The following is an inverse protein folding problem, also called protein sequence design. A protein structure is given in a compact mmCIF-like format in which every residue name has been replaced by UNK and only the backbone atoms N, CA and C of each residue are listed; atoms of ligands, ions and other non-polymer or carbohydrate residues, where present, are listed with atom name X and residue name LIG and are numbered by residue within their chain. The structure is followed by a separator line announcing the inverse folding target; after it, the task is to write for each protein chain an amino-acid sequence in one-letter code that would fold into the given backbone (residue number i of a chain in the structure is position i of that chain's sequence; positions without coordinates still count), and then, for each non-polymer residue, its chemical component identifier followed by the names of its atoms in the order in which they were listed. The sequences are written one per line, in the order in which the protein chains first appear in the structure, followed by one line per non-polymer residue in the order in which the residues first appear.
data_IF_750231443904
#
_entry.id   IF_750231443904
#
_cell.length_a   1.000
_cell.length_b   1.000
_cell.length_c   1.000
_cell.angle_alpha   90.00
_cell.angle_beta   90.00
_cell.angle_gamma   90.00
#
_symmetry.space_group_name_H-M   'P 1'
#
loop_
_entity.id
_entity.type
_entity.pdbx_description
1 polymer ?
#
# COMPACT_ATOMS: atom_id res chain seq x y z
N UNK A 1 9.12 27.81 -16.39
CA UNK A 1 8.03 27.96 -17.37
C UNK A 1 6.89 27.88 -16.82
N UNK A 2 5.73 28.71 -17.59
CA UNK A 2 4.48 28.79 -16.98
C UNK A 2 3.43 27.00 -17.51
N UNK A 3 2.33 26.73 -16.44
CA UNK A 3 1.70 26.06 -16.21
C UNK A 3 0.76 26.36 -17.23
N UNK A 4 -0.07 25.48 -17.94
CA UNK A 4 -1.52 25.57 -18.61
C UNK A 4 -2.09 25.01 -17.41
N UNK A 5 -3.69 24.85 -17.79
CA UNK A 5 -4.62 24.41 -16.40
C UNK A 5 -5.68 24.32 -17.69
N UNK A 6 -6.10 22.90 -17.14
CA UNK A 6 -7.74 22.68 -17.87
C UNK A 6 -8.31 22.10 -16.88
N UNK A 7 -9.64 22.24 -16.91
CA UNK A 7 -10.77 21.25 -16.00
C UNK A 7 -11.20 21.33 -16.73
N UNK A 8 -11.68 19.67 -16.95
CA UNK A 8 -12.81 18.75 -17.29
C UNK A 8 -13.93 18.91 -16.20
N UNK A 9 -15.16 18.31 -16.66
CA UNK A 9 -15.97 17.53 -15.35
C UNK A 9 -15.62 16.13 -14.53
N UNK A 10 -14.57 16.22 -15.05
CA UNK A 10 -13.98 14.53 -14.71
C UNK A 10 -12.47 14.50 -14.09
N UNK A 11 -11.80 15.73 -14.77
CA UNK A 11 -10.50 15.64 -14.15
C UNK A 11 -9.52 17.07 -13.93
N UNK A 12 -9.00 17.67 -12.81
CA UNK A 12 -7.68 18.49 -12.86
C UNK A 12 -6.61 18.46 -13.68
N UNK A 13 -6.29 18.99 -14.66
CA UNK A 13 -4.91 18.75 -15.68
C UNK A 13 -4.17 20.22 -15.20
N UNK A 14 -3.15 19.61 -14.99
CA UNK A 14 -2.13 20.80 -14.91
C UNK A 14 -0.56 20.05 -16.02
N UNK A 15 -0.70 20.85 -16.84
CA UNK A 15 0.32 20.92 -17.91
C UNK A 15 0.92 22.04 -17.54
N UNK A 16 2.62 21.19 -18.71
CA UNK A 16 3.39 22.31 -18.82
C UNK A 16 4.31 21.79 -20.48
N UNK A 17 5.43 22.17 -20.81
CA UNK A 17 5.81 21.66 -22.05
C UNK A 17 6.52 20.57 -22.14
N UNK A 18 7.23 19.92 -20.43
CA UNK A 18 8.19 19.03 -20.06
C UNK A 18 7.54 17.82 -19.70
N UNK A 19 5.77 18.23 -18.94
CA UNK A 19 5.01 17.62 -18.07
C UNK A 19 3.63 17.63 -18.72
N UNK A 20 2.61 17.03 -18.12
CA UNK A 20 1.12 16.57 -18.12
C UNK A 20 0.98 15.30 -17.12
N UNK A 21 0.46 16.18 -16.31
CA UNK A 21 -0.65 15.19 -15.21
C UNK A 21 -2.07 15.51 -15.29
N UNK A 22 -3.17 14.82 -15.40
CA UNK A 22 -4.19 14.67 -14.92
C UNK A 22 -4.67 14.00 -13.71
N UNK A 23 -5.16 14.63 -12.76
CA UNK A 23 -5.96 14.17 -11.42
C UNK A 23 -6.96 13.56 -11.74
N UNK A 24 -7.82 12.79 -11.41
CA UNK A 24 -9.77 12.33 -11.46
C UNK A 24 -9.99 13.12 -10.31
N UNK A 25 -11.29 13.95 -10.69
CA UNK A 25 -12.01 14.37 -9.30
C UNK A 25 -13.11 13.77 -8.43
N UNK A 26 -13.21 12.65 -9.07
CA UNK A 26 -14.06 11.98 -8.65
C UNK A 26 -13.29 10.65 -7.66
N UNK A 27 -12.02 10.16 -7.59
CA UNK A 27 -10.99 9.35 -6.76
C UNK A 27 -9.87 10.34 -6.82
N UNK A 28 -9.29 11.22 -7.15
CA UNK A 28 -8.25 12.06 -6.71
C UNK A 28 -7.06 10.73 -7.54
N UNK A 29 -6.92 9.73 -8.59
CA UNK A 29 -6.38 9.26 -8.92
C UNK A 29 -5.91 9.76 -10.37
N UNK A 30 -4.35 9.49 -10.29
CA UNK A 30 -3.72 10.02 -12.04
C UNK A 30 -3.94 9.20 -12.90
N UNK A 31 -4.76 9.80 -13.57
CA UNK A 31 -5.24 9.04 -14.61
C UNK A 31 -4.49 9.32 -16.02
N UNK A 32 -3.56 10.24 -16.29
CA UNK A 32 -2.60 10.86 -17.17
C UNK A 32 -1.25 11.20 -16.34
N UNK A 33 -0.10 10.56 -16.58
CA UNK A 33 1.16 11.60 -16.48
C UNK A 33 2.18 11.08 -17.78
N UNK A 34 2.38 12.51 -18.17
CA UNK A 34 3.42 12.49 -19.37
C UNK A 34 4.61 13.22 -18.81
N UNK A 35 5.83 12.49 -19.53
CA UNK A 35 7.04 13.79 -18.87
C UNK A 35 8.03 13.23 -20.02
N UNK A 36 8.29 14.57 -20.67
CA UNK A 36 9.22 14.30 -21.88
C UNK A 36 9.00 13.91 -23.01
N UNK A 37 7.01 13.46 -22.87
CA UNK A 37 7.35 13.09 -24.37
C UNK A 37 6.27 11.93 -23.84
N UNK A 38 6.69 10.69 -23.30
CA UNK A 38 6.55 9.68 -22.68
C UNK A 38 5.22 9.87 -21.23
N UNK A 39 4.25 8.78 -21.79
CA UNK A 39 3.67 8.19 -21.01
C UNK A 39 3.95 7.55 -19.77
N UNK A 40 3.25 7.72 -18.55
CA UNK A 40 4.52 6.60 -17.40
C UNK A 40 2.93 6.00 -16.91
N UNK A 41 2.03 6.72 -17.33
CA UNK A 41 0.71 5.88 -17.02
C UNK A 41 -0.13 4.43 -18.47
N UNK A 42 0.16 3.50 -17.56
CA UNK A 42 -0.89 2.77 -18.76
C UNK A 42 -1.83 3.37 -19.25
N UNK A 43 -2.67 3.05 -20.32
CA UNK A 43 -3.91 3.16 -21.13
C UNK A 43 -5.20 2.70 -19.74
N UNK A 44 -4.67 1.22 -19.44
CA UNK A 44 -5.24 1.19 -18.68
C UNK A 44 -5.79 1.31 -17.42
N UNK A 45 -5.58 2.86 -16.83
CA UNK A 45 -5.31 3.58 -15.59
C UNK A 45 -4.77 3.08 -14.71
N UNK A 46 -4.69 3.90 -13.49
CA UNK A 46 -4.26 3.93 -12.31
C UNK A 46 -2.79 4.47 -12.06
N UNK A 47 -2.50 5.59 -11.93
CA UNK A 47 -1.55 6.00 -11.32
C UNK A 47 -0.67 5.20 -9.96
N UNK A 48 0.17 6.27 -9.57
CA UNK A 48 0.47 5.23 -7.66
C UNK A 48 -0.66 5.47 -6.90
N UNK A 49 -1.41 4.33 -6.57
CA UNK A 49 -1.93 4.01 -5.46
C UNK A 49 -1.19 3.17 -4.77
N UNK A 50 -2.65 3.52 -3.48
CA UNK A 50 -2.30 2.57 -2.01
C UNK A 50 -1.84 0.78 -2.20
N UNK A 51 -0.93 0.33 -1.57
CA UNK A 51 -1.19 -1.16 -1.78
C UNK A 51 -0.74 -1.92 -0.54
N UNK A 52 -2.08 -2.22 -0.04
CA UNK A 52 -1.77 -2.80 1.48
C UNK A 52 -1.54 -4.24 1.45
N UNK A 53 -1.18 -4.76 0.26
CA UNK A 53 -1.56 -6.46 0.19
C UNK A 53 0.17 -6.96 -0.57
N UNK A 54 0.62 -8.24 -0.33
CA UNK A 54 1.41 -8.95 -1.27
C UNK A 54 0.84 -10.12 -1.21
N UNK A 55 1.29 -10.78 -2.53
CA UNK A 55 0.86 -12.47 -2.46
C UNK A 55 1.67 -13.47 -1.38
N UNK A 56 0.59 -13.90 -1.01
CA UNK A 56 1.69 -14.93 0.00
C UNK A 56 2.39 -15.36 -0.19
N UNK A 57 3.95 -15.46 0.60
CA UNK A 57 4.58 -16.69 0.83
C UNK A 57 4.39 -17.85 1.39
N UNK A 58 4.56 -18.98 1.35
CA UNK A 58 4.81 -20.41 2.31
C UNK A 58 4.49 -19.74 3.75
N UNK A 59 5.82 -18.81 4.16
CA UNK A 59 5.57 -18.30 5.35
C UNK A 59 4.56 -17.70 5.88
N UNK A 60 4.09 -17.05 4.96
CA UNK A 60 2.97 -16.22 5.58
C UNK A 60 1.27 -17.16 5.96
N UNK A 61 1.63 -18.39 5.12
CA UNK A 61 0.35 -19.55 4.92
C UNK A 61 0.48 -20.56 6.20
N UNK A 62 1.97 -20.32 6.66
CA UNK A 62 2.69 -21.05 8.19
C UNK A 62 1.34 -20.92 9.18
N UNK A 63 0.93 -21.91 10.06
CA UNK A 63 0.23 -21.91 11.25
C UNK A 63 -0.75 -22.87 11.29
N UNK A 64 -0.91 -23.10 12.34
CA UNK A 64 -2.27 -23.98 12.95
C UNK A 64 -3.17 -23.53 12.68
N UNK A 65 -4.54 -24.17 12.96
CA UNK A 65 -5.77 -23.71 13.08
C UNK A 65 -6.58 -22.59 12.72
N UNK A 66 -5.69 -21.77 11.51
CA UNK A 66 -6.23 -21.11 10.77
C UNK A 66 -6.06 -19.48 11.18
N UNK A 67 -4.83 -19.82 11.97
CA UNK A 67 -4.05 -17.94 12.30
C UNK A 67 -3.48 -17.78 11.88
N UNK A 68 -2.83 -17.89 10.55
CA UNK A 68 -1.88 -17.46 10.04
C UNK A 68 -1.97 -16.79 9.07
N UNK A 69 -0.90 -15.47 8.88
CA UNK A 69 -0.73 -14.31 8.60
C UNK A 69 -1.89 -14.34 7.46
N UNK A 70 -1.81 -15.23 5.98
CA UNK A 70 -2.37 -15.19 5.23
C UNK A 70 -3.66 -15.35 5.14
N UNK A 71 -4.43 -16.26 6.34
CA UNK A 71 -5.77 -16.52 6.44
C UNK A 71 -6.19 -15.16 7.37
N UNK A 72 -5.88 -14.56 8.60
CA UNK A 72 -6.02 -13.23 8.64
C UNK A 72 -6.31 -12.21 8.08
N UNK A 73 -5.28 -11.87 7.08
CA UNK A 73 -5.40 -10.64 6.20
C UNK A 73 -6.71 -11.12 5.04
N UNK A 74 -6.82 -12.37 4.72
CA UNK A 74 -7.92 -13.06 3.65
C UNK A 74 -9.49 -12.35 4.06
N UNK A 75 -9.30 -13.02 5.58
CA UNK A 75 -10.85 -12.38 5.83
C UNK A 75 -10.60 -11.41 6.48
N UNK A 76 -9.58 -10.20 6.43
CA UNK A 76 -9.84 -9.01 6.31
C UNK A 76 -9.81 -8.01 4.83
N UNK A 77 -9.99 -8.66 3.99
CA UNK A 77 -10.26 -8.64 2.65
C UNK A 77 -9.04 -7.26 2.23
N UNK A 78 -7.81 -7.24 3.05
CA UNK A 78 -6.67 -6.42 2.51
C UNK A 78 -6.17 -6.54 0.83
N UNK A 79 -6.88 -7.29 0.76
CA UNK A 79 -6.28 -7.92 -0.69
C UNK A 79 -7.35 -7.51 -1.99
N UNK A 80 -8.40 -7.03 -1.63
CA UNK A 80 -9.62 -6.68 -2.03
C UNK A 80 -10.56 -4.92 -1.61
N UNK A 81 -9.12 -4.29 -1.39
CA UNK A 81 -9.37 -2.98 -1.09
C UNK A 81 -10.04 -1.95 -2.33
N UNK A 82 -11.55 -1.25 -1.12
CA UNK A 82 -12.02 -0.58 -2.23
C UNK A 82 -11.95 0.90 -1.78
N UNK A 83 -11.82 1.66 -2.89
CA UNK A 83 -12.23 3.22 -2.48
C UNK A 83 -13.60 3.59 -2.49
N UNK A 84 -13.98 3.95 -1.46
CA UNK A 84 -15.74 4.11 -1.02
C UNK A 84 -15.75 6.01 -0.98
N UNK A 85 -15.00 6.51 -0.39
CA UNK A 85 -14.74 7.82 -0.45
C UNK A 85 -13.82 8.37 -0.88
N UNK A 86 -13.83 9.66 -1.76
CA UNK A 86 -12.69 10.49 -2.30
C UNK A 86 -13.46 12.04 -2.25
N UNK A 87 -12.34 13.04 -1.89
CA UNK A 87 -12.42 14.55 -1.89
C UNK A 87 -11.31 14.91 -2.53
N UNK A 88 -11.37 15.64 -3.60
CA UNK A 88 -10.03 16.27 -4.21
C UNK A 88 -10.14 17.91 -4.10
N UNK A 89 -9.21 18.79 -3.28
CA UNK A 89 -9.45 20.11 -3.21
C UNK A 89 -7.87 20.47 -4.22
N UNK A 90 -7.83 21.86 -4.52
CA UNK A 90 -6.76 22.59 -5.16
C UNK A 90 -7.46 23.75 -5.50
N UNK A 91 -5.95 24.79 -5.24
CA UNK A 91 -6.59 26.19 -5.10
C UNK A 91 -6.54 26.87 -6.59
N UNK A 92 -8.18 27.39 -6.86
CA UNK A 92 -8.24 27.46 -8.41
C UNK A 92 -7.83 28.98 -8.95
N UNK A 93 -6.55 29.67 -7.72
CA UNK A 93 -6.14 30.79 -8.11
C UNK A 93 -4.60 30.78 -8.41
N UNK A 94 -4.65 29.85 -8.35
CA UNK A 94 -2.56 28.99 -8.57
C UNK A 94 -2.31 29.41 -10.03
N UNK A 95 -4.12 29.76 -10.60
CA UNK A 95 -3.56 29.61 -12.56
C UNK A 95 -2.27 30.22 -13.00
N UNK A 96 -1.68 31.16 -12.08
CA UNK A 96 -0.53 31.83 -12.59
C UNK A 96 0.99 31.67 -12.72
N UNK A 97 1.10 30.06 -11.48
CA UNK A 97 1.95 29.90 -10.29
C UNK A 97 2.95 28.96 -10.89
N UNK A 98 4.21 28.51 -10.33
CA UNK A 98 5.54 27.88 -10.81
C UNK A 98 4.95 26.87 -10.48
N UNK A 99 4.21 26.83 -9.52
CA UNK A 99 3.62 25.06 -9.09
C UNK A 99 2.36 25.15 -8.42
N UNK A 100 1.54 23.59 -8.65
CA UNK A 100 0.76 23.51 -8.48
C UNK A 100 0.45 22.57 -6.77
N UNK A 101 -0.37 22.61 -6.16
CA UNK A 101 -0.95 21.54 -4.64
C UNK A 101 -2.27 21.22 -5.53
N UNK A 102 -2.35 19.71 -5.07
CA UNK A 102 -3.89 19.12 -5.32
C UNK A 102 -3.21 18.49 -4.36
N UNK A 103 -4.34 18.29 -3.29
CA UNK A 103 -4.93 17.61 -2.01
C UNK A 103 -6.37 16.46 -2.00
N UNK A 104 -5.75 15.49 -2.30
CA UNK A 104 -7.08 14.02 -2.21
C UNK A 104 -6.83 13.84 -0.84
N UNK A 105 -8.26 13.33 -0.23
CA UNK A 105 -8.38 12.71 0.84
C UNK A 105 -9.30 11.44 0.54
N UNK A 106 -8.84 10.31 0.49
CA UNK A 106 -9.62 9.01 -0.08
C UNK A 106 -9.99 8.11 1.46
N UNK A 107 -11.08 7.28 1.62
CA UNK A 107 -11.46 6.49 2.58
C UNK A 107 -11.62 5.13 1.87
N UNK A 108 -10.61 4.25 2.43
CA UNK A 108 -10.75 2.64 1.66
C UNK A 108 -11.23 1.83 2.70
N UNK A 109 -12.41 0.63 2.24
CA UNK A 109 -12.50 -0.24 2.89
C UNK A 109 -12.44 -1.43 2.15
N UNK A 110 -12.82 -2.82 2.59
CA UNK A 110 -13.06 -4.19 2.25
C UNK A 110 -13.84 -3.97 1.65
N UNK A 111 -13.85 -4.99 0.10
CA UNK A 111 -14.71 -4.93 -1.07
C UNK A 111 -15.78 -6.01 -0.37
N UNK A 112 -15.52 -6.93 0.17
CA UNK A 112 -16.06 -8.10 0.76
C UNK A 112 -16.49 -7.61 2.32
N UNK A 113 -17.71 -8.13 2.79
CA UNK A 113 -18.43 -8.36 3.72
C UNK A 113 -17.42 -9.42 4.85
N UNK A 114 -16.59 -8.89 5.91
CA UNK A 114 -16.00 -10.32 6.51
C UNK A 114 -16.64 -11.08 7.31
N UNK A 115 -16.91 -12.44 7.24
CA UNK A 115 -17.28 -13.03 7.55
C UNK A 115 -17.71 -14.22 6.55
N UNK A 116 -18.26 -13.83 5.07
CA UNK A 116 -18.67 -14.53 3.71
C UNK A 116 -17.06 -16.19 4.38
N UNK A 117 -17.22 -17.11 3.90
CA UNK A 117 -15.97 -18.26 3.83
C UNK A 117 -14.78 -18.13 3.36
N UNK A 118 -13.54 -16.79 4.30
CA UNK A 118 -12.30 -16.96 3.31
C UNK A 118 -11.81 -17.98 2.99
N UNK A 119 -11.32 -18.66 1.68
CA UNK A 119 -10.70 -19.62 1.37
C UNK A 119 -9.55 -20.09 3.00
N UNK A 120 -9.61 -21.20 3.08
CA UNK A 120 -8.84 -21.58 4.10
C UNK A 120 -7.71 -22.10 3.58
N UNK A 121 -6.45 -21.10 3.04
CA UNK A 121 -5.41 -21.71 2.73
C UNK A 121 -4.82 -22.11 3.14
N UNK A 122 -4.85 -23.79 3.21
CA UNK A 122 -4.25 -25.06 3.75
C UNK A 122 -2.95 -24.47 4.54
N UNK A 123 -3.46 -24.71 5.51
CA UNK A 123 -2.39 -25.06 6.86
C UNK A 123 -1.21 -26.32 6.94
N UNK A 124 0.25 -25.65 6.10
CA UNK A 124 1.56 -26.66 6.46
C UNK A 124 1.61 -26.73 7.90
N UNK A 125 1.45 -27.79 8.59
CA UNK A 125 1.64 -27.95 10.16
C UNK A 125 2.97 -27.28 10.29
N UNK A 126 3.40 -26.56 10.16
CA UNK A 126 4.93 -25.87 10.20
C UNK A 126 4.43 -24.84 11.63
N UNK A 127 5.49 -24.69 12.91
CA UNK A 127 4.90 -23.19 14.05
C UNK A 127 5.28 -21.73 12.97
N UNK A 128 4.18 -20.35 13.51
CA UNK A 128 3.94 -19.31 12.94
C UNK A 128 5.76 -18.76 13.01
N UNK A 129 6.43 -19.15 11.81
CA UNK A 129 7.59 -18.40 10.89
C UNK A 129 7.23 -17.50 10.32
N UNK A 130 6.03 -16.50 10.10
CA UNK A 130 6.05 -15.41 9.17
C UNK A 130 7.66 -14.85 9.76
N UNK A 131 7.75 -14.57 8.18
CA UNK A 131 8.94 -13.60 8.10
C UNK A 131 8.78 -11.95 9.17
N UNK A 132 9.46 -10.95 8.99
CA UNK A 132 9.49 -10.23 9.63
C UNK A 132 8.47 -8.95 8.66
N UNK A 133 7.25 -8.99 9.29
CA UNK A 133 6.31 -8.19 8.48
C UNK A 133 6.64 -6.51 8.83
N UNK A 134 5.89 -5.45 8.27
CA UNK A 134 5.61 -4.15 8.39
C UNK A 134 5.28 -3.60 10.49
N UNK A 135 5.75 -3.35 11.22
CA UNK A 135 5.61 -3.60 12.95
C UNK A 135 5.91 -4.41 13.28
N UNK A 136 6.46 -5.82 12.51
CA UNK A 136 7.37 -6.90 13.52
C UNK A 136 8.52 -6.20 14.22
N UNK A 137 8.12 -6.76 15.49
CA UNK A 137 9.18 -6.20 16.35
C UNK A 137 10.66 -7.09 16.02
N UNK A 138 11.65 -6.70 15.66
CA UNK A 138 12.76 -7.34 16.16
C UNK A 138 13.04 -8.10 17.48
N UNK A 139 12.90 -9.11 17.70
CA UNK A 139 12.96 -9.81 18.71
C UNK A 139 14.53 -9.62 19.21
N UNK A 140 14.63 -9.21 20.12
CA UNK A 140 16.24 -9.12 20.87
C UNK A 140 16.02 -10.36 21.61
N UNK A 141 16.94 -11.58 20.96
CA UNK A 141 17.30 -12.85 21.37
C UNK A 141 17.94 -12.95 22.68
N UNK A 142 17.27 -12.11 24.02
CA UNK A 142 17.47 -12.38 25.46
C UNK A 142 16.73 -13.91 25.72
N UNK A 143 17.36 -15.23 25.44
CA UNK A 143 17.14 -16.24 26.22
C UNK A 143 16.54 -16.08 27.54
N UNK A 144 15.61 -15.68 27.73
CA UNK A 144 14.75 -16.38 28.78
C UNK A 144 13.81 -16.98 28.98
N UNK A 145 13.43 -17.87 29.44
CA UNK A 145 12.50 -19.34 29.01
C UNK A 145 11.27 -18.99 29.59
N UNK A 146 10.17 -18.65 28.94
CA UNK A 146 9.07 -18.38 28.90
C UNK A 146 8.54 -19.49 28.88
N UNK A 147 7.70 -20.36 30.21
CA UNK A 147 7.27 -21.27 30.31
C UNK A 147 5.92 -21.17 29.22
N UNK A 148 5.43 -21.86 28.78
CA UNK A 148 4.67 -22.35 27.54
C UNK A 148 3.60 -22.60 28.09
N UNK A 149 2.50 -21.96 29.17
CA UNK A 149 1.58 -21.70 29.25
C UNK A 149 0.51 -21.78 28.24
N UNK A 150 -0.71 -22.68 28.12
CA UNK A 150 -1.34 -22.60 27.44
C UNK A 150 -2.39 -21.94 27.76
N UNK A 151 -2.49 -20.36 27.71
CA UNK A 151 -3.64 -19.75 27.89
C UNK A 151 -5.55 -20.08 27.33
N UNK A 152 -5.94 -20.30 28.72
CA UNK A 152 -7.17 -20.90 28.51
C UNK A 152 -7.87 -19.49 27.21
N UNK A 153 -8.94 -20.38 26.48
CA UNK A 153 -9.32 -20.00 25.20
C UNK A 153 -10.38 -18.92 26.00
N UNK A 154 -9.97 -17.30 26.61
CA UNK A 154 -11.16 -16.69 26.52
C UNK A 154 -11.58 -16.42 25.24
N UNK A 155 -12.99 -16.22 24.93
CA UNK A 155 -13.79 -16.08 23.72
C UNK A 155 -13.32 -14.47 23.34
N UNK A 156 -13.04 -14.36 21.51
CA UNK A 156 -12.92 -13.34 21.03
C UNK A 156 -13.70 -12.44 21.73
N UNK A 157 -13.48 -10.54 21.13
CA UNK A 157 -14.41 -10.02 20.95
C UNK A 157 -13.90 -10.04 19.75
N UNK A 158 -15.46 -10.26 18.41
CA UNK A 158 -15.80 -10.03 17.17
C UNK A 158 -15.76 -8.74 16.78
N UNK A 159 -14.63 -7.69 16.27
CA UNK A 159 -14.63 -7.22 15.82
C UNK A 159 -15.29 -7.02 14.52
N UNK A 160 -16.49 -6.91 14.13
CA UNK A 160 -17.15 -6.82 12.59
C UNK A 160 -16.26 -6.54 12.03
N UNK A 161 -15.91 -6.82 10.58
CA UNK A 161 -15.51 -6.48 9.39
C UNK A 161 -15.82 -4.80 8.88
N UNK A 162 -17.43 -4.57 9.34
CA UNK A 162 -18.15 -3.02 9.22
C UNK A 162 -17.16 -2.11 9.97
N UNK A 163 -15.83 -1.84 10.41
CA UNK A 163 -14.86 -0.54 11.36
C UNK A 163 -13.95 -0.88 10.40
N UNK A 164 -13.33 -1.33 9.67
CA UNK A 164 -11.84 -1.33 8.88
C UNK A 164 -11.98 -0.38 7.87
N UNK A 165 -12.06 1.54 7.77
CA UNK A 165 -11.83 2.37 7.40
C UNK A 165 -9.95 2.59 7.53
N UNK A 166 -9.43 2.79 6.03
CA UNK A 166 -7.91 3.46 5.85
C UNK A 166 -8.15 5.15 5.21
N UNK A 167 -8.17 5.98 6.19
CA UNK A 167 -8.17 6.87 5.62
C UNK A 167 -6.46 7.71 4.71
N UNK A 168 -6.74 8.30 4.11
CA UNK A 168 -5.39 8.25 2.77
C UNK A 168 -5.36 9.62 2.61
N UNK A 169 -4.72 10.81 3.09
CA UNK A 169 -4.18 12.09 2.52
C UNK A 169 -3.06 11.87 1.84
N UNK A 170 -3.14 12.24 0.00
CA UNK A 170 -2.50 12.43 -0.22
C UNK A 170 -1.93 13.66 -1.11
N UNK A 171 -0.73 14.36 -0.98
CA UNK A 171 -0.46 15.65 -1.52
C UNK A 171 0.18 15.43 -2.91
N UNK A 172 -0.33 15.63 -4.26
CA UNK A 172 0.71 16.09 -5.77
C UNK A 172 0.69 17.70 -5.60
N UNK A 173 2.37 17.60 -5.99
CA UNK A 173 2.83 19.12 -5.90
C UNK A 173 3.54 19.04 -7.25
N UNK A 174 2.65 19.07 -8.06
CA UNK A 174 2.98 19.87 -9.70
C UNK A 174 3.91 21.25 -9.75
N UNK A 175 5.37 21.02 -10.27
CA UNK A 175 5.75 21.62 -10.92
C UNK A 175 6.20 21.30 -12.69
N UNK A 176 7.05 22.19 -13.04
CA UNK A 176 7.13 22.24 -14.91
C UNK A 176 7.59 20.47 -15.19
N UNK A 177 8.56 20.07 -14.47
CA UNK A 177 9.76 18.76 -14.48
C UNK A 177 9.56 17.69 -13.48
N UNK A 178 8.68 18.29 -12.36
CA UNK A 178 9.02 17.01 -10.87
C UNK A 178 7.48 17.19 -10.50
N UNK A 179 6.79 15.60 -10.81
CA UNK A 179 5.75 15.53 -9.81
C UNK A 179 6.40 15.19 -8.23
N UNK A 180 5.85 15.64 -7.21
CA UNK A 180 6.44 15.23 -5.77
C UNK A 180 4.93 14.99 -5.35
N UNK A 181 4.78 13.60 -4.60
CA UNK A 181 3.50 12.73 -4.02
C UNK A 181 3.84 12.04 -2.90
N UNK A 182 3.12 12.58 -1.93
CA UNK A 182 3.00 12.41 -0.53
C UNK A 182 1.22 11.49 -0.29
N UNK A 183 2.01 10.56 0.38
CA UNK A 183 1.17 9.67 1.19
C UNK A 183 0.96 9.81 2.77
N UNK A 184 0.19 10.57 3.20
CA UNK A 184 -0.33 9.67 4.77
C UNK A 184 -1.09 9.38 4.57
N UNK A 185 -1.13 7.96 5.06
CA UNK A 185 -1.83 6.92 5.63
C UNK A 185 -1.92 6.61 7.25
N UNK A 186 -3.68 6.27 7.19
CA UNK A 186 -4.05 5.89 8.57
C UNK A 186 -4.15 4.64 8.74
N UNK A 187 -3.57 3.79 9.55
CA UNK A 187 -3.95 2.68 9.88
C UNK A 187 -4.42 2.57 11.17
N UNK A 188 -4.90 2.89 11.71
CA UNK A 188 -5.08 2.66 13.26
C UNK A 188 -6.43 1.84 12.93
N UNK A 189 -7.33 1.76 12.67
CA UNK A 189 -8.23 0.79 12.46
C UNK A 189 -8.18 -0.80 12.26
N UNK A 190 -6.71 -1.01 12.20
CA UNK A 190 -6.10 -2.29 11.80
C UNK A 190 -5.21 -2.83 12.56
N UNK A 191 -4.96 -2.06 14.01
CA UNK A 191 -4.46 -2.11 15.08
C UNK A 191 -4.54 -3.12 15.91
N UNK A 192 -6.40 -3.49 15.70
CA UNK A 192 -6.64 -4.57 16.77
C UNK A 192 -7.02 -6.05 16.30
N UNK A 193 -6.64 -5.90 15.06
CA UNK A 193 -7.31 -6.49 13.93
C UNK A 193 -5.91 -7.59 13.38
N UNK A 194 -4.95 -7.11 13.50
CA UNK A 194 -3.59 -7.85 12.57
C UNK A 194 -3.25 -8.77 13.62
N UNK A 195 -3.27 -8.20 14.82
CA UNK A 195 -2.49 -9.21 15.66
C UNK A 195 -3.60 -10.53 16.42
N UNK A 196 -2.65 -11.44 16.47
CA UNK A 196 -2.71 -13.20 16.83
C UNK A 196 -3.28 -12.24 18.51
N UNK A 197 -4.57 -12.20 18.51
CA UNK A 197 -4.88 -11.88 19.74
C UNK A 197 -4.07 -11.19 21.18
N UNK A 198 -3.29 -10.27 20.44
CA UNK A 198 -2.49 -9.49 21.34
C UNK A 198 -1.15 -9.86 21.87
N UNK A 199 -0.52 -11.48 20.93
CA UNK A 199 0.23 -12.15 21.01
C UNK A 199 1.18 -11.31 20.22
N UNK A 200 1.13 -11.59 19.03
CA UNK A 200 1.86 -10.52 17.72
C UNK A 200 1.92 -9.57 17.50
N UNK A 201 2.49 -8.70 17.15
CA UNK A 201 2.24 -7.23 16.55
C UNK A 201 1.53 -7.19 15.27
N UNK A 202 0.82 -6.26 15.27
CA UNK A 202 0.21 -6.02 14.44
C UNK A 202 0.92 -6.15 12.90
N UNK A 203 0.33 -7.16 11.90
CA UNK A 203 1.47 -7.66 10.68
C UNK A 203 0.68 -6.71 9.44
N UNK A 204 0.81 -5.66 8.75
CA UNK A 204 0.41 -5.57 7.21
C UNK A 204 1.43 -6.17 6.42
N UNK A 205 0.72 -6.83 5.12
CA UNK A 205 1.36 -7.68 4.30
C UNK A 205 2.57 -6.71 3.44
N UNK A 206 2.42 -5.34 3.21
CA UNK A 206 2.51 -4.51 2.51
C UNK A 206 1.82 -2.75 3.44
N UNK A 207 3.29 -1.91 3.13
CA UNK A 207 2.37 -0.58 3.10
C UNK A 207 3.34 -0.15 1.85
N UNK A 208 2.88 0.68 0.80
CA UNK A 208 3.31 1.28 -0.21
C UNK A 208 2.69 1.58 -1.44
N UNK A 209 2.84 2.35 -2.78
CA UNK A 209 2.13 1.86 -3.51
C UNK A 209 2.47 1.58 -4.92
N UNK A 210 1.76 1.18 -5.60
CA UNK A 210 1.66 0.66 -6.92
C UNK A 210 1.54 1.43 -8.22
N UNK A 211 1.72 0.92 -9.35
CA UNK A 211 1.47 1.65 -10.68
C UNK A 211 1.92 0.39 -11.69
N UNK A 212 0.66 1.06 -12.88
CA UNK A 212 1.11 -0.05 -13.60
C UNK A 212 1.99 0.72 -14.92
N UNK A 213 3.28 0.44 -15.32
CA UNK A 213 4.09 1.18 -16.41
C UNK A 213 3.50 1.01 -18.62
N UNK A 214 3.54 1.61 -19.00
CA UNK A 214 3.50 0.94 -20.05
C UNK A 214 4.45 -0.04 -20.70
N UNK A 215 4.17 -0.97 -21.41
CA UNK A 215 5.15 -2.14 -22.00
C UNK A 215 6.75 -2.09 -22.90
N UNK A 216 6.37 -1.06 -22.97
CA UNK A 216 8.03 0.33 -23.62
C UNK A 216 8.66 -0.18 -22.84
N UNK A 217 8.84 0.23 -21.09
CA UNK A 217 9.73 -0.10 -20.23
C UNK A 217 10.03 -1.40 -20.06
N UNK A 218 10.91 -2.06 -20.19
CA UNK A 218 11.44 -3.30 -20.40
C UNK A 218 13.13 -2.94 -19.60
N UNK A 219 13.26 -2.65 -19.36
CA UNK A 219 15.31 -2.29 -18.74
C UNK A 219 14.50 -1.35 -17.65
N UNK A 220 15.03 -2.33 -16.42
CA UNK A 220 15.04 -1.53 -14.90
C UNK A 220 16.64 -1.47 -14.71
N UNK A 221 17.01 0.24 -13.68
CA UNK A 221 18.11 -0.21 -13.11
C UNK A 221 17.60 0.55 -11.65
N UNK A 222 18.76 0.51 -10.15
CA UNK A 222 17.76 1.26 -9.46
C UNK A 222 19.67 1.20 -8.81
N UNK A 223 19.51 1.60 -7.59
CA UNK A 223 20.66 2.23 -7.12
C UNK A 223 20.12 1.59 -5.66
N UNK A 224 20.55 0.70 -4.87
CA UNK A 224 19.96 -0.56 -3.83
C UNK A 224 20.86 -1.67 -3.74
N UNK A 225 20.40 -2.30 -2.56
CA UNK A 225 20.57 -3.97 -2.75
C UNK A 225 20.38 -4.81 -3.86
N UNK A 226 20.95 -5.61 -4.20
CA UNK A 226 20.93 -6.43 -5.43
C UNK A 226 22.18 -7.31 -5.34
N UNK A 227 22.28 -7.90 -6.46
CA UNK A 227 20.94 -8.27 -7.64
C UNK A 227 19.76 -9.04 -7.69
N UNK A 228 19.85 -9.42 -6.90
CA UNK A 228 19.14 -10.99 -6.29
C UNK A 228 18.02 -10.02 -4.89
N UNK A 229 17.30 -10.56 -5.31
CA UNK A 229 15.79 -10.14 -4.40
C UNK A 229 16.15 -10.15 -3.14
N UNK A 230 15.70 -9.16 -2.38
CA UNK A 230 16.41 -8.85 -0.43
C UNK A 230 15.14 -8.43 0.08
N UNK A 231 14.63 -8.61 1.26
CA UNK A 231 13.73 -8.48 2.16
C UNK A 231 14.21 -8.02 3.52
N UNK A 232 13.64 -7.43 4.11
CA UNK A 232 13.52 -6.85 5.24
C UNK A 232 14.92 -7.75 6.42
N UNK A 233 14.17 -8.79 6.41
CA UNK A 233 14.92 -9.88 7.40
C UNK A 233 15.58 -10.91 6.55
N UNK A 234 15.89 -11.00 4.50
CA UNK A 234 16.86 -11.20 3.87
C UNK A 234 17.48 -10.33 2.86
N UNK A 235 18.15 -9.64 3.26
CA UNK A 235 19.55 -8.89 2.65
C UNK A 235 20.57 -8.86 2.48
N UNK A 236 21.50 -9.08 3.60
CA UNK A 236 22.49 -9.19 4.18
C UNK A 236 23.62 -9.83 2.57
N UNK A 237 22.84 -10.63 1.99
CA UNK A 237 23.87 -11.18 0.80
C UNK A 237 23.91 -9.97 0.04
N UNK A 238 23.17 -9.10 -0.39
CA UNK A 238 22.84 -7.74 -1.15
C UNK A 238 23.50 -6.50 -0.88
N UNK A 239 24.51 -6.69 -1.90
CA UNK A 239 25.09 -4.91 -2.16
C UNK A 239 24.38 -3.87 -2.30
N UNK A 240 24.60 -2.95 -1.36
CA UNK A 240 24.32 -1.24 -2.19
C UNK A 240 24.96 -0.75 -3.07
N UNK A 241 24.40 -1.07 -4.14
CA UNK A 241 25.02 -0.71 -5.96
C UNK A 241 24.32 -0.01 -6.79
N UNK A 242 24.90 0.40 -7.71
CA UNK A 242 24.00 0.49 -9.11
C UNK A 242 23.81 -0.89 -9.72
N UNK A 243 22.44 -1.32 -10.00
CA UNK A 243 22.26 -3.01 -10.39
C UNK A 243 20.98 -2.41 -11.86
N UNK A 244 21.78 -3.32 -12.87
CA UNK A 244 20.71 -3.61 -14.01
C UNK A 244 20.32 -5.34 -14.37
#
# INVERSE_FOLDING_TARGET
ERHSWSDSEECVNVDSKQMSVGISLSSGEILRWRCHGHDLTSGDGGGPALNLFRACTDNDRGGSFGTSFASRWSKLGLGEMKLCDASVKYDEKVREAKEVEVTVRQTWKPAKEIGEEGEDLTSVNVTEVGGIHWFGREGNSDEEGIEEKEPEAEAFVDVPAKDVLIDVTIRYLVRSTRLQISFDVDLTSLRSVLSCQGKTSPSVPRLGIHMALPRSFNDICWYGRGPHECYPDRKESGLARQAR
#
